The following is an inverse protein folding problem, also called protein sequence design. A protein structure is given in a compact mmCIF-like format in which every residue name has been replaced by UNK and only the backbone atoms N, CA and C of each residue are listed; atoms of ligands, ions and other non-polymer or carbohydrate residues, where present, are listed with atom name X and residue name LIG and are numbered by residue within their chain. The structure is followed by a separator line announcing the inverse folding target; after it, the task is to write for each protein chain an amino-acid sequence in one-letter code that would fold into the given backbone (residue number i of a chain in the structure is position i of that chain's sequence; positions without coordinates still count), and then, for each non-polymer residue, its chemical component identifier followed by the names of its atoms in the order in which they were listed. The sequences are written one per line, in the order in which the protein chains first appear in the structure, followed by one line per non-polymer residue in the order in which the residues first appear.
data_IF_757408441163
#
_entry.id   IF_757408441163
#
_cell.length_a   1.000
_cell.length_b   1.000
_cell.length_c   1.000
_cell.angle_alpha   90.00
_cell.angle_beta   90.00
_cell.angle_gamma   90.00
#
_symmetry.space_group_name_H-M   'P 1'
#
loop_
_entity.id
_entity.type
_entity.pdbx_description
1 polymer ?
#
# COMPACT_ATOMS: atom_id res chain seq x y z
N UNK A 1 32.04 15.53 56.69
CA UNK A 1 32.00 14.69 55.49
C UNK A 1 30.94 13.53 55.43
N UNK A 2 29.54 14.49 55.18
CA UNK A 2 28.42 13.89 55.48
C UNK A 2 27.93 13.14 54.57
N UNK A 3 27.57 11.66 54.93
CA UNK A 3 26.98 10.64 54.31
C UNK A 3 27.28 10.74 52.55
N UNK A 4 28.31 10.59 51.97
CA UNK A 4 28.66 9.73 50.49
C UNK A 4 27.28 8.50 50.51
N UNK A 5 27.57 7.58 51.52
CA UNK A 5 26.77 6.33 51.86
C UNK A 5 25.23 6.63 51.77
N UNK A 6 25.04 8.10 51.85
CA UNK A 6 23.46 7.48 52.09
C UNK A 6 22.92 7.99 50.72
N UNK A 7 23.70 9.08 50.14
CA UNK A 7 23.22 9.33 48.83
C UNK A 7 23.16 8.44 47.46
N UNK A 8 24.38 7.17 47.93
CA UNK A 8 24.12 6.24 46.61
C UNK A 8 23.16 4.92 46.98
N UNK A 9 22.86 5.10 48.60
CA UNK A 9 20.93 4.34 48.94
C UNK A 9 20.25 5.19 48.09
N UNK A 10 19.87 6.53 48.33
CA UNK A 10 18.80 7.38 47.94
C UNK A 10 19.30 7.35 46.39
N UNK A 11 19.98 6.91 45.65
CA UNK A 11 20.19 7.10 43.98
C UNK A 11 20.13 5.53 43.56
N UNK A 12 20.44 4.85 44.59
CA UNK A 12 20.22 3.13 44.24
C UNK A 12 18.16 2.84 44.47
N UNK A 13 17.51 3.48 45.10
CA UNK A 13 16.46 3.28 45.56
C UNK A 13 15.73 4.19 44.65
N UNK A 14 15.99 5.52 44.17
CA UNK A 14 15.48 6.07 43.03
C UNK A 14 15.66 5.30 41.73
N UNK A 15 16.65 4.58 40.89
CA UNK A 15 17.00 3.84 40.05
C UNK A 15 16.36 2.72 40.30
N UNK A 16 16.08 2.04 41.47
CA UNK A 16 15.40 0.58 41.07
C UNK A 16 13.71 1.29 41.28
N UNK A 17 12.89 2.27 41.96
CA UNK A 17 11.68 3.00 41.70
C UNK A 17 11.62 3.37 40.08
N UNK A 18 12.72 3.94 39.90
CA UNK A 18 12.40 4.28 38.29
C UNK A 18 12.62 2.83 37.00
N UNK A 19 13.23 2.08 37.64
CA UNK A 19 13.20 0.72 36.69
C UNK A 19 11.87 -0.16 37.33
N UNK A 20 11.51 0.13 38.24
CA UNK A 20 10.24 -0.51 38.74
C UNK A 20 9.27 -0.09 37.92
N UNK A 21 8.98 1.43 37.85
CA UNK A 21 8.05 2.04 37.77
C UNK A 21 7.76 1.74 35.41
N UNK A 22 9.05 1.67 34.95
CA UNK A 22 9.15 1.58 33.50
C UNK A 22 9.03 0.47 33.72
N UNK A 23 9.63 -0.71 34.22
CA UNK A 23 8.46 -2.80 34.13
C UNK A 23 7.64 -2.72 34.20
N UNK A 24 6.77 -1.85 35.15
CA UNK A 24 5.28 -2.15 35.40
C UNK A 24 4.25 -0.99 34.37
N UNK A 25 5.14 -0.40 33.71
CA UNK A 25 4.10 0.42 32.72
C UNK A 25 4.43 0.40 31.13
N UNK A 26 5.22 -0.75 30.30
CA UNK A 26 5.58 -1.38 29.41
C UNK A 26 4.72 -2.72 29.42
N UNK A 27 5.20 -3.41 30.43
CA UNK A 27 4.85 -4.62 30.34
C UNK A 27 3.48 -5.41 30.86
N UNK A 28 2.46 -4.37 29.77
CA UNK A 28 1.41 -5.46 29.82
C UNK A 28 1.47 -6.32 28.40
N UNK A 29 2.00 -7.55 27.98
CA UNK A 29 1.30 -8.02 27.13
C UNK A 29 0.62 -7.27 26.23
N UNK A 30 1.04 -7.07 25.06
CA UNK A 30 0.04 -6.26 24.03
C UNK A 30 -0.05 -7.09 23.05
N UNK A 31 -1.23 -7.56 22.45
CA UNK A 31 -1.35 -7.89 21.15
C UNK A 31 -0.85 -7.03 19.75
N UNK A 32 0.21 -7.36 19.24
CA UNK A 32 0.67 -6.55 18.15
C UNK A 32 -0.07 -6.56 16.97
N UNK A 33 -0.97 -5.60 16.77
CA UNK A 33 -1.75 -5.88 15.21
C UNK A 33 -0.89 -5.19 14.41
N UNK A 34 -0.84 -6.20 13.00
CA UNK A 34 0.02 -6.19 11.92
C UNK A 34 -0.41 -5.25 10.62
N UNK A 35 -2.08 -6.16 10.51
CA UNK A 35 -2.96 -5.12 9.53
C UNK A 35 -4.44 -4.78 10.17
N UNK A 36 -4.83 -4.17 9.56
CA UNK A 36 -6.28 -3.84 10.12
C UNK A 36 -6.95 -4.18 8.32
N UNK A 37 -8.37 -4.81 8.15
CA UNK A 37 -9.46 -5.28 7.24
C UNK A 37 -10.30 -4.52 7.23
N UNK A 38 -10.70 -3.51 6.55
CA UNK A 38 -12.57 -2.97 6.61
C UNK A 38 -12.88 -3.45 5.45
N UNK A 39 -14.36 -3.78 6.02
CA UNK A 39 -15.23 -3.76 4.64
C UNK A 39 -16.46 -2.83 5.05
N UNK A 40 -17.39 -2.22 4.14
CA UNK A 40 -18.42 -1.64 4.18
C UNK A 40 -19.44 -2.40 3.57
N UNK A 41 -20.36 -2.24 3.89
CA UNK A 41 -22.28 -3.13 4.05
C UNK A 41 -22.98 -2.40 3.65
N UNK A 42 -24.37 -3.24 3.08
CA UNK A 42 -25.47 -2.17 3.39
C UNK A 42 -25.89 -2.44 4.47
N UNK A 43 -25.11 -3.60 5.59
CA UNK A 43 -25.92 -3.73 7.02
C UNK A 43 -24.81 -3.06 7.99
N UNK A 44 -23.48 -2.16 7.49
CA UNK A 44 -22.74 -1.93 8.37
C UNK A 44 -21.53 -2.11 8.23
N UNK A 45 -20.34 -2.07 9.26
CA UNK A 45 -18.92 -2.48 8.43
C UNK A 45 -17.99 -3.45 9.05
N UNK A 46 -17.53 -4.16 8.62
CA UNK A 46 -16.74 -5.01 9.13
C UNK A 46 -15.54 -4.92 9.39
N UNK A 47 -14.78 -4.93 10.88
CA UNK A 47 -13.36 -5.37 10.58
C UNK A 47 -12.62 -5.95 10.81
N UNK A 48 -11.63 -6.38 10.34
CA UNK A 48 -10.89 -7.30 11.06
C UNK A 48 -9.33 -7.17 11.46
N UNK A 49 -8.78 -7.44 12.41
CA UNK A 49 -7.36 -7.54 13.21
C UNK A 49 -6.58 -8.80 12.92
N UNK A 50 -5.69 -8.47 11.89
CA UNK A 50 -4.23 -9.58 11.93
C UNK A 50 -3.11 -9.28 12.99
N UNK A 51 -2.91 -9.63 13.92
CA UNK A 51 -2.29 -9.49 15.39
C UNK A 51 -1.55 -10.72 15.31
N UNK A 52 -0.41 -10.37 16.31
CA UNK A 52 0.84 -11.27 16.59
C UNK A 52 0.79 -11.24 18.12
N UNK A 53 0.38 -12.54 19.01
CA UNK A 53 -0.12 -12.54 20.39
C UNK A 53 1.44 -12.32 20.86
N UNK A 54 1.43 -11.38 22.06
CA UNK A 54 2.77 -11.40 22.94
C UNK A 54 3.23 -13.09 23.23
N UNK A 55 4.55 -13.71 23.21
CA UNK A 55 5.07 -15.11 23.71
C UNK A 55 5.25 -14.66 25.42
N UNK A 56 4.36 -15.43 26.05
CA UNK A 56 4.74 -15.75 27.23
C UNK A 56 5.73 -16.77 27.49
N UNK A 57 7.18 -16.42 27.23
CA UNK A 57 8.51 -17.96 27.09
C UNK A 57 9.29 -17.41 27.91
N UNK A 58 9.82 -17.36 29.03
CA UNK A 58 11.02 -17.16 29.49
C UNK A 58 12.32 -17.61 28.99
N UNK A 59 12.24 -19.05 28.23
CA UNK A 59 12.28 -19.94 27.17
C UNK A 59 12.88 -19.21 25.97
N UNK A 60 14.35 -18.63 25.52
CA UNK A 60 14.51 -18.64 24.37
C UNK A 60 15.11 -19.39 23.54
N UNK A 61 14.26 -19.89 23.01
CA UNK A 61 14.50 -21.30 21.36
C UNK A 61 12.93 -21.31 21.16
N UNK A 62 12.74 -20.69 19.55
CA UNK A 62 12.43 -20.92 18.29
C UNK A 62 11.18 -21.46 18.39
N UNK A 63 10.13 -20.38 18.79
CA UNK A 63 8.59 -20.38 18.75
C UNK A 63 8.35 -19.05 18.03
N UNK A 64 8.72 -18.39 16.81
CA UNK A 64 7.96 -17.07 16.16
C UNK A 64 6.30 -17.31 16.78
N UNK A 65 5.65 -16.31 17.21
CA UNK A 65 4.23 -15.82 17.54
C UNK A 65 3.94 -15.94 16.19
N UNK A 66 3.13 -17.02 16.07
CA UNK A 66 2.25 -17.48 15.00
C UNK A 66 1.02 -16.11 15.04
N UNK A 67 0.91 -15.90 13.57
CA UNK A 67 -0.02 -14.74 13.14
C UNK A 67 -1.66 -15.35 13.89
N UNK A 68 -2.55 -14.25 13.99
CA UNK A 68 -4.01 -14.57 14.69
C UNK A 68 -4.63 -13.67 13.46
N UNK A 69 -6.15 -14.00 13.65
CA UNK A 69 -6.73 -12.70 12.75
C UNK A 69 -8.29 -13.49 13.45
N UNK A 70 -8.69 -11.67 13.67
CA UNK A 70 -10.00 -11.77 15.09
C UNK A 70 -10.75 -10.61 13.68
N UNK A 71 -12.02 -10.90 13.38
CA UNK A 71 -13.15 -9.89 13.14
C UNK A 71 -14.38 -9.91 13.67
N UNK A 72 -14.61 -8.18 13.62
CA UNK A 72 -16.55 -8.35 13.99
C UNK A 72 -16.99 -7.25 13.33
N UNK A 73 -18.39 -6.85 13.24
CA UNK A 73 -19.27 -6.60 12.55
C UNK A 73 -19.60 -5.93 13.95
N UNK A 74 -20.21 -4.14 12.97
CA UNK A 74 -20.86 -2.78 13.81
C UNK A 74 -21.63 -2.01 12.72
N UNK A 75 -22.36 -1.12 13.56
CA UNK A 75 -23.13 -0.21 12.81
C UNK A 75 -22.52 0.75 12.24
N UNK A 76 -21.07 0.81 12.86
CA UNK A 76 -19.99 2.21 12.41
C UNK A 76 -18.80 1.46 12.00
N UNK A 77 -18.08 2.00 12.28
CA UNK A 77 -16.51 1.29 11.33
C UNK A 77 -15.80 1.43 12.99
N UNK A 78 -16.23 2.33 13.77
CA UNK A 78 -15.62 2.31 15.22
C UNK A 78 -15.65 1.54 16.06
N UNK A 79 -17.15 1.50 16.08
CA UNK A 79 -17.98 -0.13 16.72
C UNK A 79 -17.56 -1.43 16.19
N UNK A 80 -17.41 -1.18 14.97
CA UNK A 80 -16.86 -2.63 14.73
C UNK A 80 -15.23 -3.07 15.13
N UNK A 81 -14.51 -2.08 14.75
CA UNK A 81 -13.48 -2.08 15.35
C UNK A 81 -13.08 -2.38 16.85
N UNK A 82 -13.57 -1.70 17.50
CA UNK A 82 -13.74 -1.99 19.01
C UNK A 82 -13.96 -3.13 19.31
N UNK A 83 -15.34 -3.76 18.80
CA UNK A 83 -15.50 -5.29 18.58
C UNK A 83 -14.54 -6.25 18.30
N UNK A 84 -13.29 -6.01 17.73
CA UNK A 84 -12.95 -6.52 16.98
C UNK A 84 -11.21 -6.79 17.96
N UNK A 85 -10.98 -5.40 18.73
CA UNK A 85 -10.31 -5.11 19.60
C UNK A 85 -10.31 -6.07 21.00
N UNK A 86 -11.82 -6.20 20.92
CA UNK A 86 -12.64 -6.91 22.66
C UNK A 86 -12.19 -8.44 22.52
N UNK A 87 -12.19 -8.74 21.21
CA UNK A 87 -12.10 -10.22 20.65
C UNK A 87 -10.63 -10.66 20.88
N UNK A 88 -9.61 -9.38 20.81
CA UNK A 88 -8.35 -9.71 20.94
C UNK A 88 -8.01 -10.37 22.65
N UNK A 89 -7.23 -11.59 22.59
CA UNK A 89 -6.45 -11.91 23.74
C UNK A 89 -5.92 -10.70 24.84
N UNK A 90 -5.41 -9.59 24.14
CA UNK A 90 -4.78 -8.76 25.03
C UNK A 90 -5.11 -7.26 24.18
N UNK A 91 -5.15 -6.58 25.43
CA UNK A 91 -5.02 -4.98 24.82
C UNK A 91 -4.05 -4.58 23.28
N UNK A 92 -5.09 -4.42 22.37
CA UNK A 92 -4.21 -3.98 21.12
C UNK A 92 -3.30 -2.70 21.03
N UNK A 93 -2.28 -3.18 20.20
CA UNK A 93 -1.45 -2.46 19.95
C UNK A 93 -1.07 -1.92 18.45
N UNK A 94 -1.27 -1.05 17.98
CA UNK A 94 -1.22 -0.52 16.72
C UNK A 94 0.33 0.18 16.05
N UNK A 95 1.45 0.12 17.14
CA UNK A 95 3.03 0.58 16.58
C UNK A 95 2.97 -0.22 15.31
N UNK A 96 2.47 -1.37 15.46
CA UNK A 96 3.80 -2.05 13.91
C UNK A 96 2.48 -2.47 12.93
N UNK A 97 1.07 -1.55 13.18
CA UNK A 97 0.14 -1.39 12.18
C UNK A 97 0.08 -0.79 10.79
N UNK A 98 1.57 -1.81 9.63
CA UNK A 98 1.78 -1.58 8.67
C UNK A 98 1.07 -1.56 7.36
N UNK A 99 -0.21 -2.33 7.43
CA UNK A 99 -0.77 -2.76 6.37
C UNK A 99 -2.65 -2.23 6.78
N UNK A 100 -3.90 -1.62 5.63
CA UNK A 100 -4.59 -1.46 5.35
C UNK A 100 -4.79 -2.69 4.29
N UNK A 101 -6.42 -3.50 4.70
CA UNK A 101 -6.77 -4.04 3.43
C UNK A 101 -8.41 -3.63 3.52
N UNK A 102 -9.00 -3.99 2.17
CA UNK A 102 -9.80 -2.76 1.99
C UNK A 102 -10.67 -3.97 0.88
N UNK A 103 -12.13 -3.99 1.01
CA UNK A 103 -12.60 -5.28 0.42
C UNK A 103 -12.90 -4.26 -1.02
N UNK A 104 -12.69 -3.62 -0.96
CA UNK A 104 -13.03 -2.49 -1.99
C UNK A 104 -12.73 -0.90 -1.47
N UNK A 105 -11.71 -0.57 -2.05
CA UNK A 105 -11.09 0.58 -1.90
C UNK A 105 -12.19 2.14 -2.34
N UNK A 106 -13.24 2.38 -1.06
CA UNK A 106 -13.94 3.61 -1.13
C UNK A 106 -13.13 4.69 -0.54
N UNK A 107 -13.12 6.34 -1.53
CA UNK A 107 -12.95 6.85 -0.66
C UNK A 107 -13.60 7.74 0.43
N UNK A 108 -14.58 7.89 0.57
CA UNK A 108 -15.72 7.92 1.93
C UNK A 108 -15.17 7.46 3.30
N UNK A 109 -15.15 5.84 2.80
CA UNK A 109 -14.18 4.67 3.70
C UNK A 109 -12.74 5.16 3.75
N UNK A 110 -12.06 5.35 3.07
CA UNK A 110 -10.47 6.20 3.61
C UNK A 110 -10.50 7.21 4.06
N UNK A 111 -10.98 8.13 4.12
CA UNK A 111 -11.16 9.29 4.94
C UNK A 111 -11.84 9.33 6.01
N UNK A 112 -12.90 8.50 6.50
CA UNK A 112 -13.53 8.03 7.58
C UNK A 112 -12.58 7.12 8.40
N UNK A 113 -11.79 6.41 8.08
CA UNK A 113 -10.96 5.45 8.50
C UNK A 113 -9.22 6.12 9.15
N UNK A 114 -9.04 7.33 7.97
CA UNK A 114 -8.02 8.66 8.15
C UNK A 114 -8.27 9.39 9.71
N UNK A 115 -9.34 9.48 9.60
CA UNK A 115 -9.90 10.56 10.83
C UNK A 115 -10.01 9.70 11.86
N UNK A 116 -10.32 8.54 11.64
CA UNK A 116 -10.51 7.46 13.36
C UNK A 116 -9.22 7.26 13.80
N UNK A 117 -8.16 6.86 12.61
CA UNK A 117 -6.74 6.74 13.02
C UNK A 117 -6.12 8.35 13.53
N UNK A 118 -6.15 9.09 12.86
CA UNK A 118 -5.53 10.84 13.87
C UNK A 118 -6.53 10.96 15.28
N UNK A 119 -7.61 10.46 15.71
CA UNK A 119 -8.52 10.73 16.80
C UNK A 119 -8.03 9.12 17.80
N UNK A 120 -8.12 8.12 17.41
CA UNK A 120 -7.95 7.06 18.30
C UNK A 120 -6.69 6.16 18.24
N UNK A 121 -5.91 6.52 17.46
CA UNK A 121 -4.37 5.66 17.15
C UNK A 121 -4.76 3.94 16.72
N UNK A 122 -6.02 3.84 16.09
CA UNK A 122 -5.76 2.27 15.89
C UNK A 122 -6.10 2.04 14.56
N UNK A 123 -4.59 2.53 14.69
CA UNK A 123 -3.81 2.16 13.24
C UNK A 123 -2.72 3.43 12.62
N UNK A 124 -1.73 3.51 11.36
CA UNK A 124 -1.35 4.52 10.91
C UNK A 124 -1.47 5.09 9.78
N UNK A 125 -1.71 6.40 9.85
CA UNK A 125 -1.54 7.25 8.16
C UNK A 125 -0.27 6.92 7.33
N UNK A 126 0.83 6.17 7.61
CA UNK A 126 1.52 5.87 7.06
C UNK A 126 1.06 4.08 6.37
N UNK A 127 0.20 3.76 6.82
CA UNK A 127 -0.22 1.69 6.38
C UNK A 127 -0.12 2.02 5.16
N UNK A 128 0.65 0.91 4.64
CA UNK A 128 0.00 0.48 3.26
C UNK A 128 -1.15 0.30 2.81
N UNK A 129 -1.77 0.58 1.44
CA UNK A 129 -3.13 0.48 1.14
C UNK A 129 -3.11 -0.90 0.29
N UNK A 130 -3.74 -2.11 0.33
CA UNK A 130 -4.33 -3.17 -0.81
C UNK A 130 -5.68 -3.02 -0.85
N UNK A 131 -5.78 -3.90 -1.90
CA UNK A 131 -7.29 -4.64 -1.74
C UNK A 131 -7.36 -5.96 -1.20
N UNK A 132 -8.12 -6.57 -0.70
CA UNK A 132 -8.46 -8.07 -1.08
C UNK A 132 -9.74 -8.26 -1.01
N UNK A 133 -9.49 -9.71 -1.55
CA UNK A 133 -10.77 -10.61 -2.15
C UNK A 133 -10.29 -11.96 -1.65
N UNK A 134 -11.43 -12.45 -1.09
CA UNK A 134 -11.74 -13.46 -0.53
C UNK A 134 -12.59 -13.70 0.86
N UNK A 135 -13.19 -14.84 1.31
CA UNK A 135 -14.00 -14.94 2.38
C UNK A 135 -13.52 -14.92 3.70
N UNK A 136 -13.05 -14.05 4.57
CA UNK A 136 -12.20 -13.31 5.57
C UNK A 136 -12.99 -14.19 6.61
N UNK A 137 -13.72 -14.78 6.54
CA UNK A 137 -14.29 -15.72 7.66
C UNK A 137 -13.08 -17.32 7.74
N UNK A 138 -12.40 -17.28 6.50
CA UNK A 138 -11.37 -18.04 6.28
C UNK A 138 -10.03 -18.18 7.12
N UNK A 139 -9.73 -16.75 6.94
CA UNK A 139 -9.26 -16.27 7.73
C UNK A 139 -8.80 -16.23 8.84
N UNK A 140 -9.64 -16.28 10.05
CA UNK A 140 -9.68 -17.07 11.45
C UNK A 140 -9.87 -18.58 11.49
N UNK A 141 -10.57 -19.02 10.27
CA UNK A 141 -10.56 -20.58 10.69
C UNK A 141 -9.37 -20.84 10.35
N UNK A 142 -8.25 -20.79 9.70
CA UNK A 142 -7.53 -21.49 9.13
C UNK A 142 -5.94 -20.73 9.45
N UNK A 143 -5.35 -21.90 10.44
CA UNK A 143 -3.85 -21.06 11.41
C UNK A 143 -2.94 -21.14 10.52
N UNK A 144 -2.53 -21.05 8.97
CA UNK A 144 -1.70 -20.78 7.82
C UNK A 144 -1.37 -19.71 7.38
N UNK A 145 -3.26 -19.57 6.78
CA UNK A 145 -3.52 -18.35 6.70
C UNK A 145 -3.26 -16.92 6.64
N UNK A 146 -3.09 -16.37 7.86
CA UNK A 146 -2.52 -15.23 8.49
C UNK A 146 -1.27 -14.82 8.11
N UNK A 147 -0.48 -16.47 8.58
CA UNK A 147 1.45 -15.72 7.87
C UNK A 147 1.12 -16.05 6.59
N UNK A 148 1.11 -16.40 5.85
CA UNK A 148 0.55 -16.46 4.14
C UNK A 148 0.38 -14.93 3.72
N UNK A 149 -0.48 -14.61 4.30
CA UNK A 149 -1.32 -13.24 4.16
C UNK A 149 0.06 -12.54 4.20
N UNK A 150 0.51 -12.47 5.41
CA UNK A 150 2.08 -11.31 6.35
C UNK A 150 3.09 -11.78 4.94
N UNK A 151 3.57 -12.65 4.09
CA UNK A 151 4.45 -13.04 3.72
C UNK A 151 3.82 -12.22 2.38
N UNK A 152 2.81 -12.50 1.95
CA UNK A 152 2.27 -11.97 0.53
C UNK A 152 2.23 -9.92 0.90
N UNK A 153 1.67 -9.43 1.79
CA UNK A 153 1.87 -8.00 2.36
C UNK A 153 3.40 -7.46 1.59
N UNK A 154 4.47 -8.38 2.82
CA UNK A 154 5.48 -7.51 2.63
C UNK A 154 6.17 -7.86 1.37
N UNK A 155 5.63 -9.04 0.39
CA UNK A 155 6.04 -8.53 -1.72
C UNK A 155 5.32 -7.60 -1.90
N UNK A 156 4.28 -7.63 -1.35
CA UNK A 156 3.39 -6.25 -1.99
C UNK A 156 3.87 -4.92 -1.34
N UNK A 157 4.00 -4.39 -0.17
CA UNK A 157 4.58 -3.21 0.50
C UNK A 157 5.58 -2.45 -0.40
N UNK A 158 5.91 -2.50 -0.88
CA UNK A 158 7.17 -1.39 -1.49
C UNK A 158 6.17 -0.44 -3.11
N UNK A 159 5.31 -1.22 -3.33
CA UNK A 159 4.11 -0.87 -4.70
C UNK A 159 3.38 -0.12 -4.28
N UNK A 160 2.76 -0.37 -3.05
CA UNK A 160 1.49 -0.34 -1.96
C UNK A 160 1.46 1.24 -1.81
N UNK A 161 0.87 2.52 -2.16
CA UNK A 161 0.24 3.50 -2.00
C UNK A 161 0.23 3.81 -0.30
N UNK A 162 0.55 4.53 0.56
CA UNK A 162 0.04 4.79 1.54
C UNK A 162 -1.50 5.37 2.39
N UNK A 163 -1.68 5.17 3.30
CA UNK A 163 -3.39 6.13 3.60
C UNK A 163 -3.45 7.44 3.56
N UNK A 164 -2.62 7.86 4.03
CA UNK A 164 -2.71 9.68 4.10
C UNK A 164 -2.28 9.88 2.25
N UNK A 165 -2.10 9.24 1.14
CA UNK A 165 -1.85 9.34 -0.09
C UNK A 165 -3.45 9.01 -0.87
N UNK A 166 -4.28 8.93 0.16
CA UNK A 166 -5.36 7.94 -0.52
C UNK A 166 -6.17 8.97 -1.30
N UNK A 167 -6.09 10.55 -1.13
CA UNK A 167 -6.67 11.80 -2.05
C UNK A 167 -6.07 11.80 -3.43
N UNK A 168 -4.65 10.74 -3.63
CA UNK A 168 -3.92 11.12 -4.59
C UNK A 168 -4.24 10.07 -6.04
N UNK A 169 -3.74 9.89 -7.04
CA UNK A 169 -3.99 8.77 -7.74
C UNK A 169 -3.13 7.16 -7.27
N UNK A 170 -3.91 6.19 -7.05
CA UNK A 170 -2.43 5.21 -6.53
C UNK A 170 -3.08 3.57 -7.46
N UNK A 171 -2.19 3.03 -7.82
CA UNK A 171 -2.34 1.45 -8.02
C UNK A 171 -1.79 0.61 -6.64
N UNK A 172 -3.32 -0.14 -6.31
CA UNK A 172 -3.55 -0.86 -5.44
C UNK A 172 -2.97 -1.90 -5.24
N UNK A 173 -2.06 -2.71 -5.23
CA UNK A 173 -2.21 -3.75 -5.22
C UNK A 173 -3.44 -5.31 -4.69
N UNK A 174 -3.90 -6.42 -5.10
CA UNK A 174 -4.56 -7.02 -4.85
C UNK A 174 -4.29 -8.76 -4.50
N UNK A 175 -4.58 -8.42 -3.28
CA UNK A 175 -4.32 -9.88 -2.26
C UNK A 175 -5.68 -11.25 -2.83
N UNK A 176 -5.22 -11.83 -3.01
CA UNK A 176 -6.61 -13.23 -3.35
C UNK A 176 -6.39 -13.78 -2.09
N UNK A 177 -6.95 -14.49 -1.30
CA UNK A 177 -6.55 -15.84 -0.84
C UNK A 177 -8.19 -16.89 -1.21
N UNK A 178 -8.05 -18.26 -1.15
CA UNK A 178 -8.80 -19.45 -0.67
C UNK A 178 -8.54 -19.66 0.53
N UNK A 179 -9.28 -21.04 0.25
CA UNK A 179 -8.72 -22.32 1.68
C UNK A 179 -7.52 -22.68 2.05
N UNK A 180 -6.82 -22.64 0.62
CA UNK A 180 -5.21 -23.11 0.91
C UNK A 180 -4.11 -22.54 0.16
N UNK A 181 -4.34 -21.41 -0.19
CA UNK A 181 -3.14 -20.08 0.08
C UNK A 181 -3.56 -18.77 -0.47
N UNK A 182 -2.90 -17.55 -0.18
CA UNK A 182 -3.06 -16.72 -0.73
C UNK A 182 -1.75 -15.93 -1.58
N UNK A 183 -2.79 -15.14 -2.59
CA UNK A 183 -1.54 -14.92 -3.87
C UNK A 183 -1.76 -13.10 -4.09
N UNK A 184 -0.74 -12.53 -4.46
CA UNK A 184 -0.87 -11.14 -4.74
C UNK A 184 -1.02 -11.59 -6.62
N UNK A 185 -2.07 -10.80 -6.70
CA UNK A 185 -2.67 -10.76 -8.51
C UNK A 185 -1.77 -9.76 -9.03
N UNK A 186 -1.37 -10.22 -10.66
CA UNK A 186 0.04 -9.75 -11.05
C UNK A 186 -0.91 -7.91 -11.68
N UNK A 187 -2.36 -7.91 -11.50
CA UNK A 187 -3.29 -6.36 -11.93
C UNK A 187 -3.22 -5.62 -10.91
N UNK A 188 -4.32 -4.89 -10.98
CA UNK A 188 -4.00 -4.09 -9.52
C UNK A 188 -5.65 -2.32 -9.92
N UNK A 189 -5.51 -2.51 -8.74
CA UNK A 189 -6.85 -1.31 -8.48
C UNK A 189 -6.14 0.36 -8.73
N UNK A 190 -6.53 0.83 -9.90
CA UNK A 190 -6.85 2.11 -9.53
C UNK A 190 -7.25 2.92 -8.59
N UNK A 191 -7.14 3.17 -7.82
CA UNK A 191 -7.35 4.11 -7.11
C UNK A 191 -7.52 5.57 -7.40
N UNK A 192 -8.77 6.79 -7.32
CA UNK A 192 -9.04 7.90 -7.44
C UNK A 192 -10.15 8.43 -6.59
N UNK A 193 -10.27 9.55 -6.02
CA UNK A 193 -11.11 10.00 -5.29
C UNK A 193 -12.20 10.12 -5.96
N UNK A 194 -12.50 9.76 -7.36
CA UNK A 194 -13.77 9.74 -8.34
C UNK A 194 -13.76 8.23 -8.27
N UNK A 195 -13.20 7.19 -8.15
CA UNK A 195 -13.66 6.08 -8.36
C UNK A 195 -12.39 5.40 -8.59
N UNK A 196 -12.98 3.92 -8.93
CA UNK A 196 -12.01 2.85 -8.96
C UNK A 196 -11.93 2.33 -10.66
N UNK A 197 -10.88 1.82 -11.24
CA UNK A 197 -10.51 1.05 -12.30
C UNK A 197 -9.82 0.30 -12.42
N UNK A 198 -10.34 -0.81 -11.89
CA UNK A 198 -9.59 -2.59 -12.66
C UNK A 198 -8.30 -2.78 -13.82
N UNK A 199 -7.30 -2.66 -13.34
CA UNK A 199 -5.73 -2.71 -14.23
C UNK A 199 -5.59 -4.07 -14.73
N UNK A 200 -5.47 -4.90 -16.17
CA UNK A 200 -5.26 -5.84 -16.33
C UNK A 200 -3.93 -6.00 -15.88
N UNK A 201 -3.13 -7.19 -15.67
CA UNK A 201 -1.45 -7.55 -15.26
C UNK A 201 -0.83 -6.29 -16.01
N UNK A 202 -1.01 -6.41 -17.34
CA UNK A 202 -0.04 -5.79 -18.61
C UNK A 202 -0.28 -4.24 -18.25
N UNK A 203 -1.84 -3.51 -18.13
CA UNK A 203 -1.85 -2.43 -17.70
C UNK A 203 -1.38 -1.96 -16.52
N UNK A 204 -1.21 -2.53 -15.54
CA UNK A 204 -0.62 -2.63 -14.12
C UNK A 204 1.06 -2.15 -14.24
N UNK A 205 1.92 -3.37 -14.91
CA UNK A 205 2.82 -3.29 -15.23
C UNK A 205 3.31 -1.98 -16.26
N UNK A 206 2.88 -1.50 -17.40
CA UNK A 206 2.70 0.09 -17.61
C UNK A 206 2.45 0.85 -17.07
N UNK A 207 1.53 1.10 -16.14
CA UNK A 207 1.18 1.72 -14.84
C UNK A 207 2.76 2.00 -14.26
N UNK A 208 2.83 0.79 -13.73
CA UNK A 208 3.97 1.22 -12.66
C UNK A 208 5.28 2.19 -12.95
N UNK A 209 5.34 1.47 -14.40
CA UNK A 209 6.65 2.16 -15.44
C UNK A 209 6.57 3.87 -15.48
N UNK A 210 5.40 3.68 -15.92
CA UNK A 210 5.10 5.49 -15.94
C UNK A 210 4.74 6.29 -14.69
N UNK A 211 4.47 5.55 -14.11
CA UNK A 211 4.37 6.56 -12.89
C UNK A 211 5.92 5.85 -11.63
N UNK A 212 7.29 5.48 -12.16
CA UNK A 212 8.53 5.31 -11.96
C UNK A 212 8.45 4.67 -10.45
N UNK A 213 7.52 3.70 -10.59
CA UNK A 213 7.63 3.15 -9.06
C UNK A 213 9.39 1.76 -9.43
N UNK A 214 9.47 1.94 -7.72
CA UNK A 214 10.84 0.73 -7.43
C UNK A 214 10.36 -0.76 -8.37
N UNK A 215 11.68 -1.27 -8.66
CA UNK A 215 11.57 -2.45 -8.95
C UNK A 215 11.58 -3.32 -10.50
N UNK A 216 12.11 -4.08 -10.49
CA UNK A 216 12.53 -5.03 -12.40
C UNK A 216 10.75 -5.01 -12.49
N UNK A 217 10.48 -4.23 -13.89
CA UNK A 217 9.02 -4.68 -14.12
C UNK A 217 9.21 -6.10 -15.54
N UNK A 218 8.32 -6.69 -15.70
CA UNK A 218 8.01 -7.66 -16.46
C UNK A 218 6.81 -7.97 -17.66
N UNK A 219 7.29 -7.12 -18.73
CA UNK A 219 6.62 -7.01 -19.87
C UNK A 219 5.85 -8.04 -20.90
N UNK A 220 4.90 -8.65 -21.20
CA UNK A 220 4.77 -9.48 -22.18
C UNK A 220 4.34 -8.52 -23.43
N UNK A 221 5.55 -8.97 -24.71
CA UNK A 221 5.80 -7.65 -25.89
C UNK A 221 5.89 -8.92 -26.87
N UNK A 222 5.26 -8.82 -28.02
CA UNK A 222 4.92 -9.78 -29.42
C UNK A 222 5.60 -10.83 -28.98
N UNK A 223 5.15 -11.78 -27.85
CA UNK A 223 5.16 -13.22 -27.76
C UNK A 223 6.13 -13.25 -26.54
N UNK A 224 7.41 -12.32 -26.02
CA UNK A 224 8.38 -12.62 -25.42
C UNK A 224 8.51 -11.54 -24.18
N UNK A 225 8.64 -12.53 -23.19
CA UNK A 225 8.52 -11.25 -21.50
C UNK A 225 10.28 -10.68 -21.51
N UNK A 226 9.91 -9.44 -21.57
CA UNK A 226 10.40 -8.26 -22.03
C UNK A 226 10.97 -7.69 -20.29
N UNK A 227 12.16 -7.97 -19.23
CA UNK A 227 12.57 -7.47 -17.83
C UNK A 227 12.81 -5.86 -17.96
N UNK A 228 12.61 -4.85 -17.51
CA UNK A 228 13.46 -3.38 -17.55
C UNK A 228 13.14 -3.27 -16.01
N UNK A 229 14.84 -3.07 -15.94
CA UNK A 229 14.99 -2.49 -14.30
C UNK A 229 15.17 -1.22 -13.92
N UNK A 230 14.91 -0.35 -14.72
CA UNK A 230 14.64 1.29 -14.58
C UNK A 230 14.31 1.83 -15.82
N UNK A 231 13.17 2.49 -15.45
CA UNK A 231 12.97 3.61 -16.53
C UNK A 231 12.76 4.82 -16.25
N UNK A 232 13.24 6.03 -16.82
CA UNK A 232 13.15 7.36 -16.69
C UNK A 232 12.15 7.95 -17.64
N UNK A 233 10.73 8.65 -17.27
CA UNK A 233 9.78 9.10 -18.20
C UNK A 233 9.68 10.34 -17.98
N UNK A 234 10.03 11.09 -19.24
CA UNK A 234 10.31 12.81 -19.20
C UNK A 234 8.99 13.00 -20.45
N UNK A 235 8.80 14.15 -19.85
CA UNK A 235 7.53 14.87 -20.86
C UNK A 235 7.48 16.33 -21.08
N UNK A 236 7.21 16.26 -22.04
CA UNK A 236 7.42 16.92 -23.08
C UNK A 236 6.09 17.76 -23.41
N UNK A 237 5.69 19.29 -23.29
CA UNK A 237 4.44 19.50 -23.49
C UNK A 237 4.75 20.65 -24.73
N UNK A 238 3.41 20.86 -25.63
CA UNK A 238 3.90 21.33 -26.78
C UNK A 238 2.53 21.63 -27.13
N UNK A 239 1.94 23.27 -26.62
CA UNK A 239 0.63 23.53 -26.92
C UNK A 239 -0.35 22.04 -26.79
N UNK A 240 -1.03 21.95 -27.50
CA UNK A 240 -2.33 20.57 -27.50
C UNK A 240 -1.49 19.42 -27.85
N UNK A 241 -0.43 19.07 -27.68
CA UNK A 241 0.60 17.90 -27.64
C UNK A 241 1.63 17.36 -26.56
N UNK A 242 1.31 16.57 -26.31
CA UNK A 242 2.04 15.90 -24.59
C UNK A 242 2.72 14.45 -25.68
N UNK A 243 4.39 14.84 -25.54
CA UNK A 243 5.13 14.19 -25.98
C UNK A 243 5.98 13.26 -24.78
N UNK A 244 5.82 12.20 -24.24
CA UNK A 244 6.04 11.08 -23.62
C UNK A 244 7.19 10.36 -23.99
N UNK A 245 8.24 10.27 -23.29
CA UNK A 245 9.51 9.74 -23.48
C UNK A 245 10.00 9.12 -22.26
N UNK A 246 10.12 7.03 -22.87
CA UNK A 246 10.62 6.38 -22.00
C UNK A 246 11.93 6.17 -22.36
N UNK A 247 13.13 5.87 -21.28
CA UNK A 247 14.49 5.77 -21.45
C UNK A 247 14.17 4.85 -20.65
N UNK A 248 14.31 3.15 -20.62
CA UNK A 248 14.69 1.71 -20.46
C UNK A 248 15.65 1.60 -20.03
N UNK A 249 16.24 0.89 -18.88
CA UNK A 249 17.05 -0.04 -18.60
C UNK A 249 16.53 -1.40 -18.18
N UNK A 250 17.15 -2.46 -19.47
CA UNK A 250 16.71 -3.73 -19.08
C UNK A 250 17.41 -4.22 -18.00
N UNK A 251 16.66 -5.29 -17.99
CA UNK A 251 17.06 -6.10 -16.87
C UNK A 251 18.33 -7.34 -16.81
N UNK A 252 18.93 -7.85 -16.24
CA UNK A 252 20.05 -8.53 -17.06
C UNK A 252 19.36 -10.18 -17.65
N UNK A 253 20.10 -10.54 -18.54
CA UNK A 253 19.55 -11.87 -18.81
C UNK A 253 18.00 -11.14 -19.43
N UNK A 254 17.47 -10.61 -19.54
CA UNK A 254 16.31 -9.81 -20.78
C UNK A 254 17.03 -9.84 -22.00
N UNK A 255 15.75 -10.45 -23.41
CA UNK A 255 16.39 -10.14 -24.54
C UNK A 255 16.34 -8.65 -24.56
N UNK A 256 17.15 -8.11 -25.64
CA UNK A 256 17.12 -7.23 -26.21
C UNK A 256 15.68 -6.59 -27.39
N UNK A 257 14.84 -5.73 -26.99
CA UNK A 257 13.35 -5.29 -27.37
C UNK A 257 13.85 -4.65 -29.00
N UNK A 258 12.86 -5.83 -29.79
CA UNK A 258 12.93 -5.42 -30.91
C UNK A 258 12.32 -3.92 -31.43
N UNK A 259 12.61 -3.66 -32.56
CA UNK A 259 11.60 -2.28 -32.68
C UNK A 259 10.42 -2.06 -32.86
N UNK A 260 9.34 -3.25 -32.99
CA UNK A 260 8.19 -3.85 -32.99
C UNK A 260 7.91 -3.85 -31.13
N UNK A 261 8.35 -4.50 -30.39
CA UNK A 261 8.42 -4.48 -29.44
C UNK A 261 8.05 -3.31 -28.64
N UNK A 262 8.95 -2.52 -28.74
CA UNK A 262 9.31 -0.82 -28.55
C UNK A 262 7.90 -0.26 -28.96
N UNK A 263 7.71 -0.16 -30.24
CA UNK A 263 6.41 0.40 -30.88
C UNK A 263 5.12 -0.32 -29.93
N UNK A 264 5.17 -1.73 -29.76
CA UNK A 264 3.75 -2.02 -28.48
C UNK A 264 3.82 -1.81 -27.92
N UNK A 265 5.41 -1.42 -26.84
CA UNK A 265 5.02 -0.94 -25.61
C UNK A 265 4.65 0.94 -25.20
N UNK A 266 5.21 1.55 -26.57
CA UNK A 266 4.58 2.67 -26.54
C UNK A 266 3.08 3.24 -27.19
N UNK A 267 2.35 2.29 -27.78
CA UNK A 267 1.09 1.92 -28.08
C UNK A 267 0.69 1.99 -26.97
N UNK A 268 1.02 0.85 -26.01
CA UNK A 268 0.29 0.46 -24.97
C UNK A 268 0.34 1.77 -23.39
N UNK A 269 1.55 2.66 -23.48
CA UNK A 269 1.66 3.56 -22.61
C UNK A 269 1.09 4.82 -23.44
N UNK A 270 0.67 5.09 -24.66
CA UNK A 270 -0.13 5.92 -24.93
C UNK A 270 -1.83 5.74 -24.42
N UNK A 271 -2.22 4.45 -24.90
CA UNK A 271 -3.67 3.47 -24.85
C UNK A 271 -3.60 4.14 -23.23
N UNK A 272 -3.16 3.31 -22.75
CA UNK A 272 -3.24 3.44 -20.86
C UNK A 272 -3.15 5.07 -20.31
N UNK A 273 -2.73 5.95 -20.85
CA UNK A 273 -2.87 7.24 -20.76
C UNK A 273 -4.15 8.12 -21.36
N UNK A 274 -4.35 7.53 -22.52
CA UNK A 274 -5.52 8.13 -22.98
C UNK A 274 -6.88 7.81 -22.33
N UNK A 275 -7.04 6.27 -21.68
CA UNK A 275 -7.51 5.62 -20.98
C UNK A 275 -7.80 6.47 -19.35
N UNK A 276 -7.21 6.18 -19.10
CA UNK A 276 -6.85 7.11 -17.61
C UNK A 276 -7.11 8.84 -17.77
N UNK A 277 -6.85 9.70 -18.91
CA UNK A 277 -7.70 10.70 -19.13
C UNK A 277 -8.99 10.73 -19.02
N UNK A 278 -9.13 10.05 -19.81
CA UNK A 278 -10.99 10.07 -19.86
C UNK A 278 -12.08 9.54 -18.93
N UNK A 279 -10.98 8.84 -17.75
CA UNK A 279 -11.48 8.38 -16.38
C UNK A 279 -11.17 9.65 -15.41
N UNK A 280 -10.66 10.90 -15.86
CA UNK A 280 -10.57 11.41 -14.92
C UNK A 280 -8.93 11.67 -14.04
N UNK A 281 -8.25 10.68 -14.53
CA UNK A 281 -6.96 11.10 -14.34
C UNK A 281 -5.52 10.92 -14.56
N UNK A 282 -4.58 11.86 -14.13
CA UNK A 282 -3.70 12.69 -14.49
C UNK A 282 -2.63 11.94 -14.17
N UNK A 283 -1.94 10.80 -15.04
CA UNK A 283 -1.20 10.10 -14.51
C UNK A 283 0.29 10.24 -14.59
N UNK A 284 0.55 11.26 -15.26
CA UNK A 284 1.85 12.38 -15.53
C UNK A 284 2.17 13.70 -14.62
N UNK A 285 0.84 13.94 -13.77
CA UNK A 285 0.68 15.48 -13.06
C UNK A 285 1.03 16.17 -14.00
N UNK A 286 0.50 16.19 -15.30
CA UNK A 286 0.56 17.32 -16.72
C UNK A 286 0.37 19.22 -16.06
N UNK A 287 -0.80 19.03 -15.03
CA UNK A 287 -1.74 20.15 -14.53
C UNK A 287 -0.58 20.77 -13.89
N UNK A 288 0.06 19.90 -13.04
CA UNK A 288 1.22 20.44 -11.65
C UNK A 288 2.59 20.92 -12.74
N UNK A 289 2.83 20.42 -13.83
CA UNK A 289 3.63 20.55 -14.50
C UNK A 289 3.89 21.48 -15.52
N UNK A 290 2.68 21.71 -15.95
CA UNK A 290 2.19 22.80 -16.74
C UNK A 290 1.97 24.31 -15.82
N UNK A 291 1.71 24.28 -14.80
CA UNK A 291 1.77 25.36 -13.70
C UNK A 291 2.84 25.41 -13.59
N UNK A 292 3.74 24.81 -13.07
CA UNK A 292 5.19 24.95 -12.53
C UNK A 292 5.90 25.99 -14.13
N UNK A 293 5.76 25.33 -15.66
CA UNK A 293 6.47 25.92 -16.87
C UNK A 293 6.31 27.47 -16.84
N UNK A 294 4.46 27.49 -17.05
CA UNK A 294 3.61 28.61 -17.68
C UNK A 294 3.02 29.36 -16.38
N UNK A 295 2.83 29.15 -15.30
CA UNK A 295 1.88 29.44 -14.11
C UNK A 295 0.71 28.94 -14.18
N UNK A 296 -0.25 29.72 -13.00
CA UNK A 296 -1.36 29.02 -12.84
C UNK A 296 -2.16 28.99 -14.28
N UNK A 297 -2.24 29.63 -15.11
CA UNK A 297 -3.53 29.95 -15.80
C UNK A 297 -3.34 28.52 -17.03
N UNK A 298 -2.51 27.79 -17.04
CA UNK A 298 -2.37 26.92 -18.09
C UNK A 298 -3.07 25.44 -17.21
N UNK A 299 -3.92 24.97 -17.62
CA UNK A 299 -4.79 24.44 -17.93
C UNK A 299 -4.57 22.72 -18.55
N UNK A 300 -4.45 21.48 -17.59
CA UNK A 300 -4.53 20.60 -18.22
C UNK A 300 -4.90 19.72 -16.95
N UNK A 301 -6.10 20.02 -16.99
CA UNK A 301 -7.36 19.42 -15.93
C UNK A 301 -7.83 18.48 -16.71
N UNK A 302 -7.91 16.56 -16.55
CA UNK A 302 -8.55 15.74 -17.03
C UNK A 302 -10.29 15.23 -16.73
N UNK A 303 -10.66 16.45 -16.03
CA UNK A 303 -12.14 16.58 -15.76
C UNK A 303 -12.92 17.92 -16.43
N UNK A 304 -12.02 18.77 -17.15
CA UNK A 304 -11.94 19.87 -18.05
C UNK A 304 -12.13 20.31 -18.88
N UNK A 305 -10.35 19.20 -19.12
CA UNK A 305 -10.23 19.36 -20.99
C UNK A 305 -10.29 18.11 -21.98
N UNK A 306 -10.66 18.18 -23.00
CA UNK A 306 -10.58 16.92 -23.45
C UNK A 306 -8.83 16.86 -23.59
N UNK A 307 -8.68 15.08 -24.00
CA UNK A 307 -7.43 14.55 -23.83
C UNK A 307 -6.11 15.37 -25.06
N UNK A 308 -5.24 15.33 -24.46
CA UNK A 308 -3.92 16.23 -25.25
C UNK A 308 -3.81 15.07 -26.22
N UNK A 309 -2.93 15.57 -27.49
CA UNK A 309 -2.50 14.36 -28.78
C UNK A 309 -1.15 14.04 -27.61
N UNK A 310 -1.36 12.98 -27.12
CA UNK A 310 -0.60 12.09 -26.56
C UNK A 310 0.21 11.16 -27.86
N UNK A 311 1.61 10.92 -27.57
CA UNK A 311 2.64 10.66 -28.18
C UNK A 311 4.19 10.71 -27.03
N UNK A 312 4.17 8.71 -27.24
CA UNK A 312 4.90 8.21 -26.71
C UNK A 312 5.76 7.69 -27.67
N UNK A 313 6.95 7.91 -27.07
CA UNK A 313 8.31 7.20 -27.49
C UNK A 313 9.33 6.54 -26.76
N UNK A 314 9.77 5.32 -26.87
CA UNK A 314 10.22 4.22 -25.87
C UNK A 314 11.42 3.94 -26.55
N UNK A 315 12.49 3.80 -25.87
CA UNK A 315 14.04 3.75 -26.48
C UNK A 315 14.47 3.05 -25.03
N UNK A 316 15.64 2.19 -25.51
CA UNK A 316 16.34 1.08 -24.39
C UNK A 316 17.64 1.35 -24.92
N UNK A 317 18.59 1.78 -23.49
CA UNK A 317 19.63 1.87 -23.24
C UNK A 317 20.07 0.75 -23.64
N UNK A 318 21.51 1.03 -24.10
CA UNK A 318 22.63 -0.58 -24.88
C UNK A 318 22.99 -0.78 -23.55
N UNK A 319 23.24 -0.76 -22.16
CA UNK A 319 23.86 -0.63 -21.46
C UNK A 319 23.37 -0.36 -19.75
#
# INVERSE_FOLDING_TARGET
MRNAKSYKLLLFLLLTGWCLLFLRCESTEKSMVRAVYLAQSEQGYQAGLLYQAPQAAADAADVTAALQFVQAEGQTMERALDAAEQALPQTASYRLCDYLLLSKAEEPLLTEYEQLVLRRGCGRTAARLLCAEGEIDRLAAQAALPDALMAQLKTAAPTAPRLYEHTEQGLLPILRWNAEEVSLQEGGVLHTVVGNTLLSPEQAEVYRLLTEQDGTRQLWLEGERIGIRRCTVSVTLQKAQVLVRLDCQRAAHSPLPTQAQQQQLAAQCTALLQSCWQQGVDVLHLQARAALRDGSGASFDPTKNACPQLRTDVHFMLY
#
